data_IF_114399301319
#
_entry.id   IF_114399301319
#
_cell.length_a   1.000
_cell.length_b   1.000
_cell.length_c   1.000
_cell.angle_alpha   90.00
_cell.angle_beta   90.00
_cell.angle_gamma   90.00
#
_symmetry.space_group_name_H-M   'P 1'
#
loop_
_entity.id
_entity.type
_entity.pdbx_description
1 polymer ?
#
# COMPACT_ATOMS: atom_id res chain seq x y z
N UNK A 1 -42.18 1.16 1.59
CA UNK A 1 -42.31 2.43 0.59
C UNK A 1 -40.94 2.43 0.25
N UNK A 2 -39.84 1.96 0.06
CA UNK A 2 -38.47 1.76 -0.58
C UNK A 2 -37.45 2.58 0.11
N UNK A 3 -37.70 3.34 1.28
CA UNK A 3 -36.53 4.02 1.79
C UNK A 3 -35.71 3.40 2.19
N UNK A 4 -34.72 3.56 2.53
CA UNK A 4 -33.68 3.16 3.57
C UNK A 4 -33.97 3.70 4.70
N UNK A 5 -33.66 2.72 6.09
CA UNK A 5 -33.95 3.12 7.28
C UNK A 5 -32.49 2.96 8.13
N UNK A 6 -31.70 3.71 8.38
CA UNK A 6 -30.44 3.93 9.18
C UNK A 6 -30.44 4.40 10.47
N UNK A 7 -30.22 3.51 10.98
CA UNK A 7 -30.32 3.92 12.88
C UNK A 7 -28.86 3.65 13.27
N UNK A 8 -28.33 4.80 14.00
CA UNK A 8 -26.94 4.92 14.44
C UNK A 8 -27.26 5.31 16.19
N UNK A 9 -26.78 4.12 16.94
CA UNK A 9 -26.19 4.51 18.29
C UNK A 9 -25.02 5.66 18.27
N UNK A 10 -25.28 6.55 18.36
CA UNK A 10 -24.30 7.91 18.17
C UNK A 10 -23.20 7.44 19.12
N UNK A 11 -21.84 7.76 18.73
CA UNK A 11 -20.62 7.72 19.26
C UNK A 11 -20.09 9.05 19.61
N UNK A 12 -19.58 9.86 20.38
CA UNK A 12 -18.54 10.83 20.74
C UNK A 12 -17.24 10.34 20.43
N UNK A 13 -16.28 12.15 20.06
CA UNK A 13 -15.13 11.49 19.31
C UNK A 13 -14.65 11.94 17.51
N UNK A 14 -13.23 10.93 17.42
CA UNK A 14 -13.73 11.14 15.93
C UNK A 14 -14.81 10.38 14.81
N UNK A 15 -15.38 9.39 15.71
CA UNK A 15 -16.48 9.15 14.92
C UNK A 15 -18.08 9.99 15.19
N UNK A 16 -18.01 11.05 15.63
CA UNK A 16 -18.89 11.67 15.83
C UNK A 16 -19.56 12.71 14.39
N UNK A 17 -20.66 13.34 14.35
CA UNK A 17 -20.61 14.19 13.58
C UNK A 17 -21.27 15.07 14.14
N UNK A 18 -20.62 16.36 13.58
CA UNK A 18 -21.37 18.10 14.24
C UNK A 18 -22.54 18.49 13.87
N UNK A 19 -23.75 19.22 14.62
CA UNK A 19 -24.74 19.39 14.45
C UNK A 19 -25.67 18.06 14.54
N UNK A 20 -25.41 17.15 14.42
CA UNK A 20 -26.28 15.99 14.07
C UNK A 20 -26.65 15.02 15.71
N UNK A 21 -27.94 14.15 15.59
CA UNK A 21 -28.22 13.85 17.03
C UNK A 21 -27.81 12.66 17.15
N UNK A 22 -27.42 12.18 18.89
CA UNK A 22 -26.40 11.64 18.81
C UNK A 22 -27.00 10.20 19.03
N UNK A 23 -27.98 10.14 18.65
CA UNK A 23 -28.90 8.54 18.23
C UNK A 23 -30.21 8.40 17.43
N UNK A 24 -30.58 7.92 16.53
CA UNK A 24 -32.01 8.18 15.63
C UNK A 24 -32.15 7.16 14.93
N UNK A 25 -33.06 6.93 14.39
CA UNK A 25 -33.60 6.43 13.27
C UNK A 25 -33.88 7.77 12.01
N UNK A 26 -32.85 7.11 10.36
CA UNK A 26 -32.81 8.37 9.81
C UNK A 26 -33.60 7.47 8.46
N UNK A 27 -34.35 8.02 7.72
CA UNK A 27 -34.94 7.44 6.59
C UNK A 27 -34.99 8.60 5.59
N UNK A 28 -33.83 7.69 4.71
CA UNK A 28 -33.17 7.97 3.41
C UNK A 28 -34.50 7.59 2.58
N UNK A 29 -35.20 8.65 1.36
CA UNK A 29 -35.61 8.68 0.59
C UNK A 29 -34.85 8.59 -0.96
N UNK A 30 -35.26 7.63 -1.58
CA UNK A 30 -34.33 7.80 -3.04
C UNK A 30 -35.19 9.09 -4.06
N UNK A 31 -35.03 10.23 -4.07
CA UNK A 31 -35.37 11.03 -5.42
C UNK A 31 -35.36 10.73 -6.53
N UNK A 32 -35.49 10.14 -7.18
CA UNK A 32 -34.97 9.71 -8.60
C UNK A 32 -34.03 10.26 -9.54
N UNK A 33 -33.35 11.02 -8.98
CA UNK A 33 -32.10 11.75 -9.96
C UNK A 33 -30.98 11.04 -9.48
N UNK A 34 -30.10 10.71 -10.85
CA UNK A 34 -28.99 10.19 -10.71
C UNK A 34 -27.96 11.67 -10.80
N UNK A 35 -27.60 11.39 -9.34
CA UNK A 35 -25.68 12.16 -9.71
C UNK A 35 -24.86 11.42 -10.44
N UNK A 36 -23.88 12.80 -10.80
CA UNK A 36 -22.94 12.67 -11.83
C UNK A 36 -22.11 11.95 -10.65
N UNK A 37 -21.47 10.83 -11.03
CA UNK A 37 -20.23 10.29 -9.84
C UNK A 37 -19.70 9.03 -10.86
N UNK A 38 -18.62 8.49 -9.61
CA UNK A 38 -17.93 7.04 -9.76
C UNK A 38 -18.90 6.03 -9.89
N UNK A 39 -19.06 5.15 -10.72
CA UNK A 39 -19.90 4.26 -10.79
C UNK A 39 -19.09 2.67 -10.31
N UNK A 40 -17.79 3.08 -11.27
CA UNK A 40 -16.71 1.68 -10.43
C UNK A 40 -15.30 1.78 -10.96
N UNK A 41 -14.45 1.76 -10.38
CA UNK A 41 -13.00 1.62 -10.92
C UNK A 41 -12.12 -0.05 -10.27
N UNK A 42 -12.26 -0.60 -12.04
CA UNK A 42 -11.38 -1.89 -11.99
C UNK A 42 -10.29 -1.66 -12.44
N UNK A 43 -9.46 -2.82 -11.54
CA UNK A 43 -8.07 -3.02 -12.47
C UNK A 43 -8.09 -3.83 -13.80
N UNK A 44 -7.33 -3.04 -14.78
CA UNK A 44 -7.37 -3.61 -15.85
C UNK A 44 -5.58 -4.01 -16.01
N UNK A 45 -4.82 -4.52 -17.16
CA UNK A 45 -3.66 -4.66 -17.58
C UNK A 45 -3.08 -3.38 -17.70
N UNK A 46 -1.95 -3.19 -17.21
CA UNK A 46 -1.71 -1.61 -16.97
C UNK A 46 -2.23 -0.36 -16.03
N UNK A 47 -3.21 -0.58 -15.82
CA UNK A 47 -4.40 0.62 -15.09
C UNK A 47 -5.60 0.00 -14.68
N UNK A 48 -6.28 1.17 -15.06
CA UNK A 48 -8.12 1.30 -14.27
C UNK A 48 -8.76 1.63 -15.37
N UNK A 49 -10.44 1.05 -15.53
CA UNK A 49 -11.49 1.41 -15.97
C UNK A 49 -11.97 1.76 -14.96
N UNK A 50 -12.33 2.92 -15.32
CA UNK A 50 -13.63 3.81 -14.35
C UNK A 50 -14.63 4.51 -15.34
N UNK A 51 -15.85 3.93 -14.48
CA UNK A 51 -17.14 3.58 -14.72
C UNK A 51 -17.56 5.13 -14.37
N UNK A 52 -18.04 6.17 -15.31
CA UNK A 52 -19.04 7.08 -14.57
C UNK A 52 -20.93 6.53 -14.98
N UNK A 53 -21.72 7.27 -14.20
CA UNK A 53 -22.72 6.97 -14.15
C UNK A 53 -23.59 8.46 -15.36
N UNK A 54 -22.77 9.06 -15.80
CA UNK A 54 -23.36 10.14 -16.55
C UNK A 54 -22.23 10.28 -18.01
N UNK A 55 -22.76 9.73 -19.58
CA UNK A 55 -21.37 10.81 -20.12
C UNK A 55 -20.46 11.76 -20.03
N UNK A 56 -19.28 11.79 -19.73
CA UNK A 56 -18.50 12.80 -20.08
C UNK A 56 -18.87 14.38 -20.99
N UNK A 57 -18.94 15.11 -20.59
CA UNK A 57 -19.08 16.63 -21.50
C UNK A 57 -17.53 16.37 -22.52
N UNK A 58 -17.77 16.94 -23.83
CA UNK A 58 -16.87 17.62 -24.53
C UNK A 58 -15.27 18.01 -24.40
N UNK A 59 -15.36 19.25 -23.02
CA UNK A 59 -14.76 19.75 -22.47
C UNK A 59 -13.78 19.24 -21.40
N UNK A 60 -14.84 18.36 -20.91
CA UNK A 60 -13.88 17.39 -19.75
C UNK A 60 -13.06 16.59 -20.79
N UNK A 61 -14.00 15.84 -21.55
CA UNK A 61 -12.47 14.88 -22.61
C UNK A 61 -11.38 15.42 -23.28
N UNK A 62 -11.10 16.77 -23.52
CA UNK A 62 -10.36 17.07 -23.75
C UNK A 62 -9.45 17.20 -23.13
N UNK A 63 -7.79 16.59 -23.51
CA UNK A 63 -7.06 16.75 -23.02
C UNK A 63 -7.15 15.44 -21.48
N UNK A 64 -7.59 14.48 -21.99
CA UNK A 64 -8.07 13.61 -20.73
C UNK A 64 -7.08 13.38 -19.65
N UNK A 65 -5.96 12.84 -20.24
CA UNK A 65 -4.39 11.90 -19.83
C UNK A 65 -4.16 13.35 -18.85
N UNK A 66 -3.74 14.73 -18.92
CA UNK A 66 -3.24 15.57 -18.26
C UNK A 66 -4.28 16.03 -16.89
N UNK A 67 -5.75 15.33 -17.11
CA UNK A 67 -6.45 16.21 -15.96
C UNK A 67 -6.72 14.75 -15.06
N UNK A 68 -5.99 13.56 -15.32
CA UNK A 68 -5.90 12.44 -14.03
C UNK A 68 -4.68 12.80 -13.07
N UNK A 69 -4.85 13.01 -11.97
CA UNK A 69 -3.89 12.12 -10.75
C UNK A 69 -4.08 10.92 -10.32
N UNK A 70 -2.97 10.55 -9.85
CA UNK A 70 -2.55 9.16 -9.65
C UNK A 70 -1.55 9.16 -8.41
N UNK A 71 -1.71 8.24 -7.25
CA UNK A 71 -0.76 8.01 -6.62
C UNK A 71 -1.36 6.64 -5.72
N UNK A 72 0.03 5.94 -5.28
CA UNK A 72 -0.04 4.99 -4.78
C UNK A 72 0.65 4.76 -3.05
N UNK A 73 0.49 3.71 -2.29
CA UNK A 73 0.81 3.29 -1.31
C UNK A 73 0.91 1.87 -0.70
N UNK A 74 1.46 2.18 0.41
CA UNK A 74 0.90 0.83 1.43
C UNK A 74 0.79 1.40 2.69
N UNK A 75 -0.25 0.67 3.45
CA UNK A 75 -0.09 0.49 4.68
C UNK A 75 0.73 -0.22 5.72
N UNK A 76 1.40 -0.27 6.82
CA UNK A 76 2.47 -0.84 7.75
C UNK A 76 0.87 -1.19 8.89
N UNK A 77 1.34 -2.58 8.66
CA UNK A 77 0.34 -3.00 10.22
C UNK A 77 0.84 -2.27 11.31
N UNK A 78 -0.03 -1.96 12.30
CA UNK A 78 0.66 -1.56 13.46
C UNK A 78 -0.18 -1.83 14.47
N UNK A 79 -0.34 -2.00 16.07
CA UNK A 79 -0.83 -1.85 17.08
C UNK A 79 -1.75 -0.69 16.90
N UNK A 80 -1.38 0.60 16.72
CA UNK A 80 -1.48 1.78 16.44
C UNK A 80 -3.02 1.51 15.60
N UNK A 81 -4.26 2.25 15.53
CA UNK A 81 -5.07 2.49 14.57
C UNK A 81 -4.66 3.19 13.45
N UNK A 82 -4.79 3.06 12.49
CA UNK A 82 -4.68 3.37 11.05
C UNK A 82 -3.36 3.13 9.76
N UNK A 83 -2.18 3.17 11.51
CA UNK A 83 -1.03 2.89 10.60
C UNK A 83 -0.32 3.81 9.43
N UNK A 84 0.71 3.76 9.76
CA UNK A 84 1.37 4.92 8.64
C UNK A 84 0.93 4.81 7.23
N UNK A 85 0.94 5.51 6.35
CA UNK A 85 1.50 5.29 4.84
C UNK A 85 2.79 5.08 4.65
N UNK A 86 3.43 4.05 4.12
CA UNK A 86 4.45 3.78 3.95
C UNK A 86 4.65 3.80 2.30
N UNK A 87 5.75 3.73 0.90
CA UNK A 87 6.12 3.98 0.06
C UNK A 87 5.27 4.80 -0.71
N UNK A 88 4.40 5.78 -0.11
CA UNK A 88 3.63 6.96 -1.19
C UNK A 88 4.84 7.32 -2.14
N UNK A 89 4.24 7.34 -3.29
CA UNK A 89 4.29 7.70 -4.82
C UNK A 89 3.51 8.44 -5.75
N UNK A 90 3.95 8.82 -6.49
CA UNK A 90 3.02 9.78 -8.07
C UNK A 90 3.24 8.20 -8.95
N UNK A 91 1.67 8.45 -9.56
CA UNK A 91 1.77 7.43 -10.56
C UNK A 91 1.73 8.56 -11.50
N UNK A 92 2.63 8.15 -12.72
CA UNK A 92 2.41 8.56 -13.99
C UNK A 92 1.13 7.88 -14.83
N UNK A 93 -0.35 9.22 -14.99
CA UNK A 93 -0.89 8.36 -16.33
C UNK A 93 0.15 8.65 -17.49
N UNK A 94 -0.19 7.46 -18.49
CA UNK A 94 0.64 7.85 -19.47
C UNK A 94 -0.46 7.93 -20.64
N UNK A 95 -1.81 7.36 -20.30
CA UNK A 95 -3.02 7.52 -21.13
C UNK A 95 -4.67 7.36 -20.41
N UNK A 96 -5.39 8.06 -21.37
CA UNK A 96 -6.84 7.96 -20.94
C UNK A 96 -7.62 8.08 -22.20
N UNK A 97 -8.37 6.64 -21.97
CA UNK A 97 -8.67 6.49 -23.47
C UNK A 97 -10.60 6.33 -22.90
N UNK A 98 -11.11 7.64 -23.31
CA UNK A 98 -12.58 7.31 -23.22
C UNK A 98 -13.38 6.09 -24.58
N UNK A 99 -14.57 5.59 -23.81
CA UNK A 99 -15.03 5.07 -24.40
C UNK A 99 -15.95 5.76 -24.86
N UNK A 100 -16.96 4.99 -26.42
CA UNK A 100 -17.64 5.56 -27.79
C UNK A 100 -19.09 6.21 -26.89
N UNK A 101 -19.88 6.00 -25.90
CA UNK A 101 -20.90 6.26 -25.37
C UNK A 101 -20.10 7.31 -23.97
N UNK A 102 -18.74 7.76 -23.83
CA UNK A 102 -18.31 8.69 -23.12
C UNK A 102 -18.43 8.14 -21.84
N UNK A 103 -18.89 7.28 -21.00
CA UNK A 103 -19.21 7.41 -19.13
C UNK A 103 -18.17 6.05 -19.19
N UNK A 104 -16.79 5.20 -19.93
CA UNK A 104 -16.32 4.84 -19.27
C UNK A 104 -14.43 5.18 -19.63
N UNK A 105 -13.57 5.91 -18.85
CA UNK A 105 -12.30 6.08 -18.91
C UNK A 105 -11.52 4.50 -18.53
N UNK A 106 -10.46 4.75 -19.64
CA UNK A 106 -9.32 3.44 -19.27
C UNK A 106 -8.21 4.61 -19.39
N UNK A 107 -7.53 4.08 -18.17
CA UNK A 107 -6.46 4.44 -18.11
C UNK A 107 -5.27 3.40 -18.09
N UNK A 108 -4.13 4.21 -18.36
CA UNK A 108 -3.02 3.42 -18.04
C UNK A 108 -1.63 4.22 -17.74
N UNK A 109 -1.50 3.53 -16.36
CA UNK A 109 -0.42 4.11 -15.82
C UNK A 109 1.07 2.86 -15.53
N UNK A 110 2.12 3.74 -15.11
CA UNK A 110 3.60 2.94 -15.18
C UNK A 110 3.69 3.07 -13.50
N UNK A 111 4.42 1.90 -13.10
CA UNK A 111 4.86 1.67 -12.10
C UNK A 111 3.50 1.03 -11.10
N UNK A 112 2.55 0.59 -11.45
CA UNK A 112 1.86 -0.29 -10.15
C UNK A 112 2.62 -1.41 -9.71
N UNK A 113 2.03 -0.89 -8.40
CA UNK A 113 2.90 -2.46 -7.66
C UNK A 113 1.27 -3.38 -6.93
N UNK A 114 1.22 -4.48 -7.02
CA UNK A 114 0.65 -4.89 -6.22
C UNK A 114 0.59 -5.09 -4.36
N UNK A 115 -0.08 -4.81 -3.63
CA UNK A 115 -0.05 -4.63 -2.34
C UNK A 115 -0.17 -3.39 -1.99
N UNK A 116 -0.83 -2.86 -3.19
CA UNK A 116 -0.55 -1.03 -2.78
C UNK A 116 -2.59 -0.67 -2.85
N UNK A 117 -2.46 -0.10 -1.95
CA UNK A 117 -3.84 1.46 -2.23
C UNK A 117 -3.42 2.18 -3.68
N UNK A 118 -4.35 2.05 -4.40
CA UNK A 118 -4.16 3.32 -5.59
C UNK A 118 -5.20 4.20 -5.39
N UNK A 119 -4.96 5.45 -5.42
CA UNK A 119 -5.71 6.32 -5.80
C UNK A 119 -5.82 6.91 -6.79
N UNK A 120 -7.10 7.18 -7.39
CA UNK A 120 -7.28 8.15 -8.67
C UNK A 120 -7.92 9.16 -8.30
N UNK A 121 -7.51 10.10 -9.01
CA UNK A 121 -8.35 11.46 -9.12
C UNK A 121 -8.98 11.91 -10.37
N UNK A 122 -10.06 12.19 -10.44
CA UNK A 122 -10.48 12.96 -11.94
C UNK A 122 -10.76 14.33 -11.50
N UNK A 123 -9.72 15.62 -11.05
CA UNK A 123 -9.83 16.81 -10.11
C UNK A 123 -11.13 17.81 -11.19
N UNK A 124 -11.52 18.23 -9.91
CA UNK A 124 -12.61 19.94 -10.95
C UNK A 124 -11.50 20.82 -11.65
N UNK A 125 -11.95 21.15 -12.96
CA UNK A 125 -13.51 21.11 -13.29
C UNK A 125 -13.84 19.75 -14.44
N UNK A 126 -14.53 18.57 -13.85
CA UNK A 126 -14.67 17.12 -14.19
C UNK A 126 -16.20 16.79 -14.14
N UNK A 127 -16.88 16.98 -15.56
CA UNK A 127 -18.53 17.34 -16.30
C UNK A 127 -19.22 16.76 -16.80
N UNK A 128 -19.98 15.93 -16.49
CA UNK A 128 -21.09 15.16 -17.48
C UNK A 128 -21.59 16.42 -18.51
N UNK A 129 -22.31 15.55 -19.55
CA UNK A 129 -22.68 16.24 -21.06
C UNK A 129 -23.62 16.99 -20.32
N UNK A 130 -24.49 16.57 -19.12
CA UNK A 130 -25.60 17.45 -18.84
C UNK A 130 -25.01 18.95 -18.43
N UNK A 131 -23.73 18.93 -17.77
CA UNK A 131 -23.09 20.12 -17.27
C UNK A 131 -23.07 20.30 -15.72
N UNK A 132 -23.74 18.69 -15.13
CA UNK A 132 -23.54 18.48 -14.05
C UNK A 132 -22.13 18.03 -13.54
N UNK A 133 -21.89 18.23 -12.21
CA UNK A 133 -20.05 18.08 -11.91
C UNK A 133 -20.48 16.96 -11.53
N UNK A 134 -19.10 16.35 -11.07
CA UNK A 134 -18.43 14.97 -10.31
C UNK A 134 -18.88 15.01 -8.95
N UNK A 135 -19.44 14.23 -8.61
CA UNK A 135 -19.35 14.51 -6.81
C UNK A 135 -18.48 14.13 -6.44
N UNK A 136 -18.11 12.95 -6.62
CA UNK A 136 -16.84 12.10 -5.83
C UNK A 136 -16.11 12.12 -6.66
N UNK A 137 -14.81 13.13 -6.27
CA UNK A 137 -13.68 13.61 -7.31
C UNK A 137 -12.43 12.61 -7.11
N UNK A 138 -12.80 11.33 -6.63
CA UNK A 138 -11.61 10.02 -5.87
C UNK A 138 -12.09 8.49 -5.79
N UNK A 139 -11.47 7.84 -6.35
CA UNK A 139 -11.30 6.48 -6.29
C UNK A 139 -10.22 5.84 -5.70
N UNK A 140 -10.95 4.97 -4.87
CA UNK A 140 -9.68 3.63 -4.07
C UNK A 140 -9.73 2.69 -4.27
N UNK A 141 -8.77 1.96 -4.69
CA UNK A 141 -8.70 0.72 -4.82
C UNK A 141 -7.09 -0.44 -4.33
N UNK A 142 -7.78 -1.43 -3.74
CA UNK A 142 -6.63 -2.02 -2.92
C UNK A 142 -6.34 -3.22 -3.59
N UNK A 143 -5.15 -2.89 -4.72
CA UNK A 143 -4.70 -3.43 -5.47
C UNK A 143 -4.10 -4.70 -5.11
N UNK A 144 -4.81 -6.12 -4.34
CA UNK A 144 -3.75 -7.10 -4.00
C UNK A 144 -3.20 -7.59 -4.47
N UNK A 145 -3.55 -7.88 -6.32
CA UNK A 145 -3.06 -8.86 -7.38
C UNK A 145 -3.54 -8.01 -8.43
N UNK A 146 -2.41 -7.70 -9.57
CA UNK A 146 -2.42 -7.32 -10.91
C UNK A 146 -3.12 -8.69 -11.61
N UNK A 147 -3.78 -7.83 -12.75
CA UNK A 147 -4.52 -8.44 -13.55
C UNK A 147 -4.02 -9.94 -14.55
N UNK A 148 -2.81 -9.71 -14.04
CA UNK A 148 -1.42 -10.81 -14.86
C UNK A 148 -1.92 -11.97 -13.90
N UNK A 149 -2.19 -11.62 -12.48
CA UNK A 149 -2.20 -12.72 -11.21
C UNK A 149 -1.13 -12.81 -10.68
N UNK A 150 -0.03 -11.61 -10.86
CA UNK A 150 1.18 -10.96 -10.22
C UNK A 150 0.75 -10.67 -8.54
N UNK A 151 1.42 -10.71 -7.75
CA UNK A 151 0.97 -10.71 -6.44
C UNK A 151 2.40 -10.19 -5.73
N UNK A 152 2.31 -9.20 -4.91
CA UNK A 152 3.55 -8.72 -4.05
C UNK A 152 3.85 -9.64 -2.90
N UNK A 153 5.42 -10.02 -3.27
CA UNK A 153 5.76 -11.07 -1.97
C UNK A 153 5.32 -10.41 -0.74
N UNK A 154 5.11 -11.67 0.49
CA UNK A 154 4.68 -11.19 1.96
C UNK A 154 6.21 -10.49 2.50
N UNK A 155 6.05 -9.57 3.05
CA UNK A 155 6.79 -8.62 3.83
C UNK A 155 6.68 -8.96 5.13
N UNK A 156 7.43 -8.91 5.71
CA UNK A 156 7.87 -9.49 7.50
C UNK A 156 8.84 -8.65 7.89
N UNK A 157 7.88 -7.70 8.73
CA UNK A 157 8.36 -6.58 9.17
C UNK A 157 9.30 -6.97 10.69
N UNK A 158 11.03 -6.48 10.59
CA UNK A 158 11.74 -6.87 11.49
C UNK A 158 11.14 -6.37 13.43
N UNK A 159 10.65 -5.48 13.67
CA UNK A 159 10.22 -4.94 14.36
C UNK A 159 9.21 -5.38 14.95
N UNK A 160 8.56 -6.97 14.45
CA UNK A 160 6.85 -7.38 14.36
C UNK A 160 7.52 -8.92 14.92
N UNK A 161 9.02 -9.23 14.62
CA UNK A 161 9.81 -10.53 14.74
C UNK A 161 9.33 -10.95 16.19
N UNK A 162 10.19 -12.52 16.50
CA UNK A 162 10.51 -12.78 17.80
C UNK A 162 11.98 -12.26 18.19
N UNK A 163 12.02 -11.36 19.43
CA UNK A 163 13.36 -10.80 19.50
C UNK A 163 14.07 -11.45 20.90
N UNK A 164 15.64 -11.65 21.13
CA UNK A 164 16.12 -12.01 21.91
C UNK A 164 17.70 -12.14 22.13
N UNK A 165 18.23 -12.61 22.80
CA UNK A 165 19.93 -12.34 22.95
C UNK A 165 20.16 -10.31 23.02
N UNK A 166 18.84 -9.87 23.31
CA UNK A 166 19.79 -8.78 23.37
C UNK A 166 19.45 -7.36 22.44
N UNK A 167 18.80 -7.92 21.37
CA UNK A 167 18.18 -7.36 20.03
C UNK A 167 16.95 -6.74 20.42
N UNK A 168 16.81 -5.05 19.78
CA UNK A 168 15.53 -4.16 20.44
C UNK A 168 15.29 -3.56 19.05
N UNK A 169 14.12 -3.00 19.04
CA UNK A 169 13.43 -2.30 18.40
C UNK A 169 14.56 -1.02 18.33
N UNK A 170 14.27 0.07 17.07
CA UNK A 170 14.71 1.46 16.99
C UNK A 170 14.47 1.90 15.82
N UNK A 171 14.11 3.59 15.81
CA UNK A 171 13.94 3.73 15.01
C UNK A 171 14.84 5.28 14.52
N UNK A 172 16.22 5.55 15.15
CA UNK A 172 17.07 6.68 14.84
C UNK A 172 17.68 6.67 13.56
N UNK A 173 17.20 5.58 12.58
CA UNK A 173 18.05 6.20 10.79
C UNK A 173 17.12 5.90 10.56
N UNK A 174 17.16 6.93 9.46
CA UNK A 174 15.92 7.11 8.05
C UNK A 174 16.03 5.73 7.40
N UNK A 175 14.49 5.65 6.34
CA UNK A 175 14.80 4.75 4.93
C UNK A 175 14.52 3.20 6.16
N UNK A 176 13.82 2.55 6.76
CA UNK A 176 13.58 1.71 7.00
C UNK A 176 12.11 1.61 6.49
N UNK A 177 11.56 0.43 6.07
CA UNK A 177 10.24 0.22 6.02
C UNK A 177 9.38 -0.03 7.63
N UNK A 178 8.54 0.32 7.40
CA UNK A 178 6.89 -0.17 8.64
C UNK A 178 7.32 0.93 9.63
N UNK A 179 7.72 0.65 11.12
CA UNK A 179 7.77 1.52 11.85
C UNK A 179 8.87 1.74 12.64
N UNK A 180 9.83 0.89 12.21
CA UNK A 180 11.82 0.93 12.71
C UNK A 180 12.54 0.00 12.32
N UNK A 181 13.15 -0.73 12.89
CA UNK A 181 14.13 -1.78 12.57
C UNK A 181 14.55 -2.65 13.81
N UNK A 182 15.10 -3.39 13.70
CA UNK A 182 16.15 -4.01 14.63
C UNK A 182 17.32 -3.61 14.67
N UNK A 183 18.06 -3.13 15.99
CA UNK A 183 19.34 -2.97 16.20
C UNK A 183 19.73 -4.07 17.34
N UNK A 184 21.07 -3.98 18.24
CA UNK A 184 21.68 -4.73 18.66
C UNK A 184 21.76 -6.24 18.21
N UNK A 185 22.48 -6.13 17.19
CA UNK A 185 22.64 -7.60 16.91
C UNK A 185 23.79 -7.74 16.75
N UNK A 186 24.81 -7.34 17.55
CA UNK A 186 26.52 -7.78 17.57
C UNK A 186 26.70 -8.62 18.65
N UNK A 187 25.88 -9.02 19.85
CA UNK A 187 26.46 -9.71 21.15
C UNK A 187 25.84 -11.17 20.74
N UNK A 188 26.90 -12.33 21.25
CA UNK A 188 26.81 -13.47 20.75
C UNK A 188 25.18 -13.93 21.42
N UNK A 189 24.40 -14.70 20.65
CA UNK A 189 23.65 -15.19 20.97
C UNK A 189 22.40 -14.33 20.48
N UNK A 190 22.49 -13.19 20.48
CA UNK A 190 21.24 -12.41 19.73
C UNK A 190 20.44 -12.69 18.51
N UNK A 191 19.06 -12.67 18.44
CA UNK A 191 18.48 -13.32 17.21
C UNK A 191 16.97 -12.21 17.39
N UNK A 192 16.75 -12.50 15.78
CA UNK A 192 15.34 -12.05 15.23
C UNK A 192 14.43 -13.26 14.64
N UNK A 193 13.56 -13.19 14.84
CA UNK A 193 13.17 -14.56 14.66
C UNK A 193 11.65 -14.13 13.68
N UNK A 194 11.63 -14.13 12.31
CA UNK A 194 10.26 -14.43 11.98
C UNK A 194 9.41 -15.67 11.99
N UNK A 195 8.04 -15.68 11.79
CA UNK A 195 7.48 -16.55 11.53
C UNK A 195 6.58 -16.68 10.43
N UNK A 196 7.32 -17.03 9.06
CA UNK A 196 7.14 -16.61 7.97
C UNK A 196 6.20 -18.06 7.71
N UNK A 197 5.03 -17.85 6.62
CA UNK A 197 4.42 -18.46 6.19
C UNK A 197 4.75 -19.36 4.59
N UNK A 198 4.86 -20.44 4.37
CA UNK A 198 5.01 -20.39 2.58
C UNK A 198 4.25 -21.21 1.92
N UNK A 199 3.37 -21.09 0.85
CA UNK A 199 1.88 -21.10 0.07
C UNK A 199 2.20 -22.81 0.09
N UNK A 200 3.85 -23.32 -0.44
CA UNK A 200 4.16 -24.70 -0.91
C UNK A 200 5.81 -24.76 -0.14
N UNK A 201 6.00 -26.10 -0.47
CA UNK A 201 6.99 -26.94 0.38
C UNK A 201 7.79 -26.60 -0.85
N UNK A 202 9.63 -26.40 -0.49
CA UNK A 202 10.65 -26.06 -1.84
C UNK A 202 11.29 -24.84 -1.59
N UNK A 203 12.42 -24.66 -2.46
CA UNK A 203 13.23 -23.42 -2.34
C UNK A 203 12.77 -22.32 -2.22
N UNK A 204 12.49 -21.08 -1.72
CA UNK A 204 11.95 -19.97 -1.49
C UNK A 204 13.59 -19.03 -1.34
N UNK A 205 13.36 -17.53 -1.88
CA UNK A 205 14.35 -16.68 -2.03
C UNK A 205 13.77 -15.56 -0.72
N UNK A 206 14.74 -15.50 0.18
CA UNK A 206 14.59 -14.68 1.43
C UNK A 206 15.46 -13.56 1.18
N UNK A 207 14.46 -12.69 1.07
CA UNK A 207 15.17 -10.87 0.77
C UNK A 207 15.26 -10.48 2.31
N UNK A 208 16.78 -10.05 2.59
CA UNK A 208 17.01 -9.46 3.89
C UNK A 208 17.16 -8.15 3.60
N UNK A 209 16.47 -7.08 4.05
CA UNK A 209 16.43 -5.85 4.00
C UNK A 209 17.45 -5.30 5.50
N UNK A 210 18.98 -4.49 4.95
CA UNK A 210 19.48 -4.58 6.32
C UNK A 210 20.80 -3.02 6.24
N UNK A 211 21.14 -2.38 7.07
CA UNK A 211 21.84 -1.25 7.07
C UNK A 211 23.20 -1.58 7.99
N UNK A 212 23.88 -1.28 7.23
CA UNK A 212 25.08 -1.88 7.71
C UNK A 212 26.69 -0.91 7.71
N UNK A 213 26.00 0.52 8.10
CA UNK A 213 27.07 1.68 8.02
C UNK A 213 28.25 1.67 8.76
N UNK A 214 28.94 2.76 8.77
CA UNK A 214 30.23 2.78 9.01
C UNK A 214 29.97 2.68 11.07
N UNK A 215 30.71 1.95 11.36
CA UNK A 215 31.65 2.05 13.02
C UNK A 215 32.67 2.63 13.25
N UNK A 216 33.28 2.29 14.12
CA UNK A 216 34.80 2.28 14.84
C UNK A 216 35.82 2.01 13.85
N UNK A 217 35.13 1.12 12.79
CA UNK A 217 36.03 0.67 11.62
C UNK A 217 37.16 1.87 10.38
N UNK A 218 38.10 1.13 10.68
CA UNK A 218 38.36 2.59 9.70
C UNK A 218 38.14 2.80 8.36
N UNK A 219 37.89 1.53 7.96
CA UNK A 219 37.58 1.14 6.64
C UNK A 219 35.88 0.40 6.69
N UNK A 220 34.77 0.76 5.37
CA UNK A 220 33.33 0.20 5.10
C UNK A 220 34.11 -1.41 5.46
N UNK A 221 33.45 -2.15 6.28
CA UNK A 221 33.40 -3.65 6.32
C UNK A 221 32.35 -4.60 6.09
N UNK A 222 32.17 -5.63 5.42
CA UNK A 222 31.14 -6.83 5.37
C UNK A 222 30.84 -6.87 7.03
N UNK A 223 29.63 -7.32 7.79
CA UNK A 223 29.62 -8.29 8.81
C UNK A 223 28.40 -9.14 8.79
N UNK A 224 29.16 -10.18 9.58
CA UNK A 224 28.26 -11.34 9.17
C UNK A 224 27.08 -12.01 10.41
N UNK A 225 26.63 -12.62 9.53
CA UNK A 225 25.27 -13.30 10.83
C UNK A 225 25.18 -14.97 10.30
N UNK A 226 24.63 -15.61 11.64
CA UNK A 226 23.92 -17.41 11.15
C UNK A 226 22.60 -17.18 10.93
N UNK A 227 22.35 -17.46 9.80
CA UNK A 227 20.88 -18.27 8.90
C UNK A 227 21.02 -19.63 9.49
N UNK A 228 19.55 -19.15 9.99
CA UNK A 228 18.51 -21.08 10.42
C UNK A 228 17.57 -20.84 9.68
N UNK A 229 16.83 -21.98 9.92
CA UNK A 229 15.82 -22.29 9.45
C UNK A 229 14.65 -23.49 10.41
N UNK A 230 13.79 -23.16 10.71
CA UNK A 230 13.29 -24.44 11.73
C UNK A 230 13.86 -24.50 12.77
N UNK A 231 15.25 -23.97 13.35
CA UNK A 231 16.18 -24.39 14.01
C UNK A 231 17.33 -24.92 13.87
N UNK A 232 17.16 -25.41 12.02
CA UNK A 232 18.84 -25.92 11.48
C UNK A 232 19.59 -24.76 10.72
N UNK A 233 21.01 -24.64 11.20
CA UNK A 233 21.93 -23.94 10.56
C UNK A 233 21.83 -23.71 9.06
N UNK A 234 21.66 -22.74 8.77
CA UNK A 234 22.09 -23.22 6.70
C UNK A 234 23.58 -22.76 6.71
N UNK A 235 23.38 -21.65 7.03
CA UNK A 235 24.38 -21.10 6.13
C UNK A 235 25.19 -19.68 7.16
N UNK A 236 26.20 -19.46 7.00
CA UNK A 236 26.72 -17.72 7.34
C UNK A 236 26.77 -16.50 6.34
N UNK A 237 25.84 -16.21 6.44
CA UNK A 237 26.01 -15.20 5.38
C UNK A 237 26.52 -13.80 5.79
N UNK A 238 27.10 -12.99 4.46
CA UNK A 238 27.50 -11.99 4.89
C UNK A 238 27.57 -10.81 4.15
N UNK A 239 26.91 -9.36 4.83
CA UNK A 239 26.53 -8.64 4.85
C UNK A 239 27.13 -7.14 4.70
N UNK A 240 27.38 -6.98 3.41
CA UNK A 240 28.57 -5.77 2.67
C UNK A 240 28.20 -4.29 3.35
N UNK A 241 28.97 -3.61 3.48
CA UNK A 241 28.99 -2.18 3.98
C UNK A 241 28.10 -1.70 3.63
N UNK A 242 26.90 -0.87 3.80
CA UNK A 242 26.26 0.31 3.21
C UNK A 242 26.80 1.42 3.20
N UNK A 243 28.15 2.05 4.26
CA UNK A 243 28.76 2.71 4.21
C UNK A 243 27.86 3.77 5.50
N UNK A 244 26.97 3.95 4.99
CA UNK A 244 26.08 4.43 5.92
C UNK A 244 25.08 3.91 6.52
N UNK A 245 24.55 4.35 7.71
CA UNK A 245 23.18 3.42 8.72
C UNK A 245 21.73 4.03 8.29
N UNK A 246 21.85 5.00 7.29
CA UNK A 246 20.70 5.59 7.04
C UNK A 246 20.22 5.22 5.23
N UNK A 247 21.58 4.49 4.83
CA UNK A 247 21.49 3.48 3.26
C UNK A 247 21.26 2.57 3.56
N UNK A 248 20.07 1.50 3.31
CA UNK A 248 20.02 -0.17 3.36
C UNK A 248 19.97 -0.28 1.71
N UNK A 249 20.30 -2.12 2.38
CA UNK A 249 21.05 -2.39 0.95
C UNK A 249 19.71 -4.03 0.80
N UNK A 250 19.62 -4.88 0.27
CA UNK A 250 19.10 -6.22 0.02
C UNK A 250 19.95 -7.61 -0.07
N UNK A 251 19.94 -8.29 0.95
CA UNK A 251 20.86 -9.32 0.90
C UNK A 251 19.96 -10.44 0.72
N UNK A 252 20.08 -11.15 -0.42
CA UNK A 252 18.67 -12.58 -0.93
C UNK A 252 19.52 -13.82 -0.74
N UNK A 253 19.06 -15.01 -0.01
CA UNK A 253 19.17 -15.95 0.34
C UNK A 253 17.76 -17.32 -0.20
N UNK A 254 18.77 -18.50 -1.12
CA UNK A 254 17.77 -19.59 -1.07
C UNK A 254 17.61 -20.23 0.13
N UNK A 255 16.29 -20.68 0.38
CA UNK A 255 16.35 -22.06 1.30
C UNK A 255 15.11 -22.56 1.50
N UNK A 256 15.61 -23.70 1.94
CA UNK A 256 13.98 -24.74 1.96
C UNK A 256 13.49 -24.51 2.94
N UNK A 257 12.19 -23.54 2.59
CA UNK A 257 10.81 -23.64 3.38
C UNK A 257 9.80 -25.13 3.41
N UNK A 258 9.01 -25.13 4.72
CA UNK A 258 7.96 -26.00 4.55
C UNK A 258 6.80 -25.43 4.08
N UNK A 259 5.78 -25.36 3.97
CA UNK A 259 4.21 -25.43 4.18
C UNK A 259 4.08 -25.21 5.17
#
# INVERSE_FOLDING_TARGET
DGAIYAGGIGDSGNWGQEGKLKFGLQKLTHTGDQAFDMRAMRAVDGGFEIEYTQPLSAETAEDLTAKYKAQQWRYVATPRYGGPKADEETLDVTSATLSSDRTTVTLRMDGLRPGHVVHVQSPRPFAASSGEELWSTEAWYSLNTLPDGSKAPPVYEAESASLSGGTKFNDNHSGYSGTGFIDNNWEPGSRTTFAVRADKKGKHDLALRYANGQNSDPEPKPRSMTLYVNGERQKQIWLNSTVAWNTWATHTESVPLRK
#
